data_IF_628096845298
#
_entry.id   IF_628096845298
#
_cell.length_a   1.000
_cell.length_b   1.000
_cell.length_c   1.000
_cell.angle_alpha   90.00
_cell.angle_beta   90.00
_cell.angle_gamma   90.00
#
_symmetry.space_group_name_H-M   'P 1'
#
loop_
_entity.id
_entity.type
_entity.pdbx_description
1 polymer ?
#
# COMPACT_ATOMS: atom_id res chain seq x y z
N UNK A 1 7.43 -0.93 -22.99
CA UNK A 1 7.83 -0.78 -21.37
C UNK A 1 9.25 -0.49 -21.05
N UNK A 2 10.14 -1.30 -22.11
CA UNK A 2 11.61 -0.70 -21.95
C UNK A 2 11.78 0.66 -22.03
N UNK A 3 11.02 1.65 -22.69
CA UNK A 3 11.23 2.58 -23.10
C UNK A 3 10.12 3.91 -21.97
N UNK A 4 9.65 2.98 -21.27
CA UNK A 4 8.33 3.80 -20.24
C UNK A 4 9.51 4.66 -19.51
N UNK A 5 8.95 5.69 -19.15
CA UNK A 5 10.19 6.54 -18.03
C UNK A 5 9.57 6.02 -16.44
N UNK A 6 8.50 5.85 -16.53
CA UNK A 6 8.39 4.95 -15.62
C UNK A 6 9.13 3.72 -15.16
N UNK A 7 9.62 2.42 -16.25
CA UNK A 7 10.11 1.34 -16.11
C UNK A 7 11.69 1.77 -15.52
N UNK A 8 12.18 2.63 -16.40
CA UNK A 8 13.38 3.39 -16.18
C UNK A 8 13.48 3.93 -14.76
N UNK A 9 12.88 4.52 -14.53
CA UNK A 9 12.59 4.86 -12.83
C UNK A 9 12.32 3.46 -11.98
N UNK A 10 12.04 2.73 -11.85
CA UNK A 10 11.77 1.68 -11.49
C UNK A 10 12.64 0.66 -11.51
N UNK A 11 13.62 0.58 -12.39
CA UNK A 11 14.94 0.02 -12.27
C UNK A 11 16.10 0.93 -12.30
N UNK A 12 15.83 2.08 -11.77
CA UNK A 12 17.08 2.75 -11.10
C UNK A 12 18.19 2.11 -10.06
N UNK A 13 19.09 2.17 -10.47
CA UNK A 13 20.76 1.98 -10.07
C UNK A 13 21.06 0.26 -8.80
N UNK A 14 19.69 0.41 -7.81
CA UNK A 14 19.65 0.12 -6.72
C UNK A 14 18.84 -1.21 -6.25
N UNK A 15 17.65 -1.25 -7.70
CA UNK A 15 17.01 -2.67 -7.39
C UNK A 15 15.72 -2.76 -6.08
N UNK A 16 15.77 -1.78 -5.42
CA UNK A 16 15.00 -1.55 -4.40
C UNK A 16 13.52 -1.22 -4.56
N UNK A 17 13.09 -0.61 -5.66
CA UNK A 17 11.95 -0.34 -6.26
C UNK A 17 11.40 -1.59 -7.18
N UNK A 18 12.22 -2.07 -7.35
CA UNK A 18 11.22 -3.11 -8.46
C UNK A 18 10.54 -3.96 -8.12
N UNK A 19 11.35 -4.39 -6.58
CA UNK A 19 10.73 -5.70 -6.18
C UNK A 19 9.02 -5.72 -6.11
N UNK A 20 8.53 -4.54 -6.10
CA UNK A 20 7.16 -3.69 -5.94
C UNK A 20 6.54 -4.41 -7.33
N UNK A 21 7.19 -3.96 -8.44
CA UNK A 21 6.33 -4.52 -9.74
C UNK A 21 7.36 -5.41 -10.62
N UNK A 22 8.25 -6.06 -10.06
CA UNK A 22 8.69 -7.29 -10.53
C UNK A 22 8.44 -8.55 -10.29
N UNK A 23 7.01 -8.37 -8.77
CA UNK A 23 7.09 -9.76 -8.26
C UNK A 23 5.81 -9.56 -8.60
N UNK A 24 4.76 -8.23 -9.42
CA UNK A 24 3.89 -8.34 -9.10
C UNK A 24 3.31 -9.37 -10.78
N UNK A 25 2.22 -9.93 -10.19
CA UNK A 25 1.67 -11.31 -10.69
C UNK A 25 2.50 -12.36 -11.16
N UNK A 26 3.85 -12.77 -10.00
CA UNK A 26 4.65 -13.81 -10.01
C UNK A 26 4.13 -14.82 -9.50
N UNK A 27 4.13 -15.81 -9.22
CA UNK A 27 4.05 -17.23 -8.72
C UNK A 27 4.18 -17.00 -6.94
N UNK A 28 5.57 -16.22 -7.23
CA UNK A 28 5.82 -15.85 -5.52
C UNK A 28 4.98 -14.63 -4.60
N UNK A 29 4.60 -14.10 -5.92
CA UNK A 29 3.45 -12.75 -5.13
C UNK A 29 2.37 -13.36 -4.93
N UNK A 30 1.69 -14.17 -5.83
CA UNK A 30 0.39 -15.29 -5.64
C UNK A 30 0.27 -15.92 -3.79
N UNK A 31 1.54 -16.58 -4.24
CA UNK A 31 1.96 -17.62 -2.52
C UNK A 31 2.11 -16.46 -1.73
N UNK A 32 2.42 -15.34 -1.55
CA UNK A 32 2.15 -14.11 -0.39
C UNK A 32 1.27 -13.95 0.17
N UNK A 33 0.59 -13.89 -1.20
CA UNK A 33 -0.78 -13.41 -0.99
C UNK A 33 -1.55 -14.51 -0.16
N UNK A 34 -2.11 -16.07 -0.82
CA UNK A 34 -2.20 -16.74 -0.45
C UNK A 34 -1.89 -17.30 1.10
N UNK A 35 -0.77 -17.18 1.48
CA UNK A 35 -0.08 -17.09 2.85
C UNK A 35 -0.94 -16.55 3.84
N UNK A 36 -0.97 -14.65 3.33
CA UNK A 36 -1.11 -13.83 4.34
C UNK A 36 -3.04 -14.34 4.44
N UNK A 37 -3.86 -14.59 3.50
CA UNK A 37 -5.27 -14.88 3.73
C UNK A 37 -5.49 -15.82 4.69
N UNK A 38 -4.50 -17.08 4.36
CA UNK A 38 -4.96 -18.05 5.35
C UNK A 38 -4.16 -17.74 6.71
N UNK A 39 -3.50 -17.14 7.01
CA UNK A 39 -2.88 -16.25 8.35
C UNK A 39 -4.22 -16.07 8.77
N UNK A 40 -4.96 -14.60 7.99
CA UNK A 40 -5.70 -14.65 8.14
C UNK A 40 -7.17 -14.68 8.93
N UNK A 41 -7.77 -16.01 7.91
CA UNK A 41 -8.67 -16.84 8.43
C UNK A 41 -8.62 -17.74 9.33
N UNK A 42 -7.34 -17.79 10.02
CA UNK A 42 -6.93 -18.50 11.16
C UNK A 42 -6.96 -17.51 12.03
N UNK A 43 -7.42 -16.69 12.30
CA UNK A 43 -7.50 -15.00 13.73
C UNK A 43 -8.82 -16.02 14.48
N UNK A 44 -8.83 -16.00 15.62
CA UNK A 44 -10.18 -15.87 16.07
C UNK A 44 -11.49 -14.61 15.92
N UNK A 45 -12.88 -15.16 16.18
CA UNK A 45 -13.82 -14.11 15.91
C UNK A 45 -13.18 -12.92 16.41
N UNK A 46 -12.97 -12.70 17.81
CA UNK A 46 -12.75 -11.77 18.74
C UNK A 46 -11.57 -11.02 18.01
N UNK A 47 -10.77 -11.14 17.51
CA UNK A 47 -9.62 -10.74 17.18
C UNK A 47 -9.87 -10.19 15.19
N UNK A 48 -10.74 -10.79 15.00
CA UNK A 48 -11.10 -10.04 13.47
C UNK A 48 -12.04 -9.27 13.64
N UNK A 49 -12.93 -9.36 14.80
CA UNK A 49 -13.83 -7.88 14.85
C UNK A 49 -13.38 -6.69 15.16
N UNK A 50 -12.13 -6.77 16.39
CA UNK A 50 -11.28 -5.78 16.67
C UNK A 50 -10.45 -5.53 16.09
N UNK A 51 -9.61 -6.35 14.97
CA UNK A 51 -8.73 -5.91 13.80
C UNK A 51 -8.86 -4.94 12.67
N UNK A 52 -8.16 -3.89 12.88
CA UNK A 52 -8.38 -2.76 11.33
C UNK A 52 -6.46 -3.01 10.91
N UNK A 53 -6.42 -3.27 9.60
CA UNK A 53 -5.55 -3.52 8.60
C UNK A 53 -5.50 -2.51 8.18
N UNK A 54 -4.50 -1.27 8.20
CA UNK A 54 -3.85 -0.30 7.41
C UNK A 54 -2.86 -0.16 6.55
N UNK A 55 -3.01 0.24 5.22
CA UNK A 55 -1.93 0.32 4.05
C UNK A 55 -1.51 1.28 4.08
N UNK A 56 -0.25 1.32 4.87
CA UNK A 56 0.72 2.59 4.41
C UNK A 56 1.58 2.57 2.70
N UNK A 57 1.18 3.35 2.02
CA UNK A 57 1.69 3.98 1.00
C UNK A 57 3.49 3.66 0.51
N UNK A 58 3.60 2.85 -0.50
CA UNK A 58 5.26 2.78 -0.51
C UNK A 58 5.28 4.46 -1.62
N UNK A 59 6.21 5.16 -1.61
CA UNK A 59 7.15 6.06 -2.57
C UNK A 59 6.46 5.58 -3.91
N UNK A 60 7.05 4.61 -4.10
CA UNK A 60 6.29 4.16 -6.02
C UNK A 60 4.79 4.14 -6.03
N UNK A 61 4.07 3.97 -5.44
CA UNK A 61 2.91 4.11 -5.26
C UNK A 61 2.35 5.58 -5.52
N UNK A 62 2.60 6.32 -4.47
CA UNK A 62 2.15 7.83 -5.14
C UNK A 62 3.09 8.59 -5.97
N UNK A 63 4.23 8.09 -7.07
CA UNK A 63 5.20 8.06 -7.95
C UNK A 63 4.29 7.80 -8.92
N UNK A 64 3.55 6.65 -9.12
CA UNK A 64 2.86 6.17 -10.31
C UNK A 64 1.61 7.23 -10.14
N UNK A 65 0.78 7.33 -8.79
CA UNK A 65 -0.61 8.01 -9.01
C UNK A 65 -0.32 9.03 -9.72
N UNK A 66 1.04 9.90 -9.46
CA UNK A 66 1.42 11.75 -10.07
C UNK A 66 1.80 11.60 -10.94
N UNK A 67 1.44 10.35 -11.73
CA UNK A 67 1.66 10.05 -13.39
C UNK A 67 0.62 9.54 -14.37
N UNK A 68 -0.82 9.24 -13.35
CA UNK A 68 -1.45 8.56 -14.03
C UNK A 68 -1.69 7.00 -13.90
N UNK A 69 -0.53 6.31 -13.59
CA UNK A 69 -0.65 5.28 -13.61
C UNK A 69 -1.49 3.99 -12.26
N UNK A 70 -2.81 4.45 -12.30
CA UNK A 70 -3.85 4.62 -11.14
C UNK A 70 -4.15 2.92 -10.85
N UNK A 71 -4.01 2.06 -11.71
CA UNK A 71 -3.92 0.42 -11.41
C UNK A 71 -3.12 0.24 -11.33
N UNK A 72 -1.46 0.07 -11.79
CA UNK A 72 -0.10 -0.18 -11.30
C UNK A 72 0.12 0.31 -9.92
N UNK A 73 -0.50 1.52 -9.22
CA UNK A 73 -0.14 1.82 -8.02
C UNK A 73 -0.76 1.51 -6.62
N UNK A 74 -2.23 1.45 -7.51
CA UNK A 74 -3.33 0.70 -6.21
C UNK A 74 -3.63 -1.00 -6.44
N UNK A 75 -2.69 -1.72 -7.14
CA UNK A 75 -2.74 -3.07 -7.39
C UNK A 75 -2.39 -3.89 -6.21
N UNK A 76 -1.24 -3.45 -5.60
CA UNK A 76 -1.35 -3.68 -3.77
C UNK A 76 -2.43 -3.51 -3.07
N UNK A 77 -3.13 -2.20 -2.92
CA UNK A 77 -3.74 -2.30 -2.25
C UNK A 77 -5.23 -2.79 -2.24
N UNK A 78 -5.43 -3.05 -3.92
CA UNK A 78 -6.60 -3.59 -4.13
C UNK A 78 -6.75 -5.29 -3.92
N UNK A 79 -5.36 -5.96 -3.65
CA UNK A 79 -5.20 -7.13 -3.14
C UNK A 79 -5.55 -7.44 -1.52
N UNK A 80 -4.86 -6.70 -1.15
CA UNK A 80 -5.05 -6.33 0.36
C UNK A 80 -6.49 -6.55 0.92
N UNK A 81 -7.18 -5.12 0.10
CA UNK A 81 -8.19 -4.81 0.38
C UNK A 81 -9.53 -6.15 0.09
N UNK A 82 -9.18 -6.76 -1.21
CA UNK A 82 -10.15 -8.01 -1.22
C UNK A 82 -10.20 -9.27 -0.18
N UNK A 83 -8.60 -9.41 0.41
CA UNK A 83 -8.38 -10.51 1.27
C UNK A 83 -8.52 -10.71 2.22
N UNK A 84 -8.64 -8.75 2.86
CA UNK A 84 -9.44 -8.40 4.04
C UNK A 84 -11.33 -8.81 4.09
N UNK A 85 -11.84 -8.32 2.78
CA UNK A 85 -13.30 -8.84 2.41
C UNK A 85 -13.26 -10.13 2.81
N UNK A 86 -12.98 -11.21 2.06
CA UNK A 86 -12.26 -12.42 2.30
C UNK A 86 -12.59 -13.19 3.49
N UNK A 87 -12.36 -12.48 3.85
CA UNK A 87 -11.38 -13.13 5.66
C UNK A 87 -12.30 -12.21 6.88
N UNK A 88 -12.91 -11.23 6.00
CA UNK A 88 -14.12 -10.33 7.43
C UNK A 88 -13.65 -9.36 8.05
N UNK A 89 -12.52 -9.11 7.76
CA UNK A 89 -11.19 -8.23 8.28
C UNK A 89 -11.59 -6.91 7.73
N UNK A 90 -11.92 -5.69 8.89
CA UNK A 90 -11.77 -4.28 8.42
C UNK A 90 -10.44 -4.09 7.90
N UNK A 91 -10.54 -3.44 6.78
CA UNK A 91 -9.15 -2.63 6.06
C UNK A 91 -9.56 -1.66 5.52
N UNK A 92 -8.59 -0.84 5.47
CA UNK A 92 -8.15 0.47 5.12
C UNK A 92 -7.17 1.24 4.36
N UNK A 93 -7.55 1.50 3.20
CA UNK A 93 -6.27 2.68 2.31
C UNK A 93 -5.83 3.88 2.65
N UNK A 94 -5.35 4.39 2.62
CA UNK A 94 -5.36 6.14 2.30
C UNK A 94 -3.94 6.21 1.45
N UNK A 95 -3.67 5.16 0.13
CA UNK A 95 -3.01 5.24 -0.63
C UNK A 95 -3.00 6.46 -1.96
N UNK A 96 -4.33 6.89 -1.97
CA UNK A 96 -5.10 7.78 -2.94
C UNK A 96 -5.05 8.89 -2.10
N UNK A 97 -5.72 9.32 -1.10
CA UNK A 97 -5.48 10.54 -0.27
C UNK A 97 -4.18 11.08 0.14
N UNK A 98 -3.61 9.80 0.55
CA UNK A 98 -1.50 10.45 0.78
C UNK A 98 -1.33 11.00 -0.80
N UNK A 99 -1.57 10.35 -1.43
CA UNK A 99 -0.86 11.08 -3.08
C UNK A 99 -1.30 12.29 -3.12
N UNK A 100 -2.38 13.23 -2.50
CA UNK A 100 -3.04 14.31 -2.86
C UNK A 100 -2.08 15.18 -1.65
N UNK A 101 -2.14 14.91 -0.75
CA UNK A 101 -1.14 15.51 0.20
C UNK A 101 0.48 14.91 0.53
N UNK A 102 1.05 14.41 -0.33
CA UNK A 102 2.50 13.95 -0.17
C UNK A 102 3.08 14.73 -1.35
N UNK A 103 4.41 15.15 -1.60
CA UNK A 103 5.50 15.30 -2.35
C UNK A 103 6.38 14.13 -2.04
N UNK A 104 6.64 12.89 -3.22
CA UNK A 104 7.55 11.92 -3.00
C UNK A 104 8.98 12.70 -2.55
N UNK A 105 9.39 14.20 -2.94
CA UNK A 105 10.49 14.71 -2.93
C UNK A 105 10.80 15.10 -1.50
N UNK A 106 9.59 14.82 -0.92
CA UNK A 106 9.74 16.05 0.80
C UNK A 106 9.34 15.08 1.84
N UNK A 107 8.23 14.26 1.24
CA UNK A 107 7.75 13.22 2.16
C UNK A 107 8.37 11.85 2.56
N UNK A 108 9.59 11.01 1.55
CA UNK A 108 9.70 10.16 1.69
C UNK A 108 11.49 10.30 1.72
N UNK A 109 11.79 9.59 2.64
CA UNK A 109 13.43 8.65 2.83
C UNK A 109 14.13 8.34 1.21
N UNK A 110 15.18 8.77 1.26
CA UNK A 110 16.48 8.26 -0.09
C UNK A 110 16.07 6.61 -0.32
N UNK A 111 15.34 6.05 1.08
CA UNK A 111 14.93 4.35 0.39
C UNK A 111 13.74 3.94 0.43
N UNK A 112 12.98 5.52 0.26
CA UNK A 112 11.34 4.92 0.41
C UNK A 112 10.57 4.98 1.78
N UNK A 113 11.37 5.79 2.47
CA UNK A 113 10.31 5.12 4.13
C UNK A 113 9.77 6.63 4.27
N UNK A 114 8.38 6.92 5.43
CA UNK A 114 8.01 8.07 4.77
C UNK A 114 8.49 8.97 6.45
N UNK A 115 8.50 9.97 5.60
CA UNK A 115 9.62 11.04 7.17
C UNK A 115 8.20 11.39 8.11
N UNK A 116 8.69 12.40 8.94
CA UNK A 116 8.05 12.33 10.16
C UNK A 116 6.57 13.00 9.49
N UNK A 117 6.42 13.91 8.85
CA UNK A 117 5.11 14.73 8.05
C UNK A 117 4.60 14.10 7.56
N UNK A 118 5.23 13.16 6.63
CA UNK A 118 3.98 11.70 6.04
C UNK A 118 3.83 11.16 7.28
N UNK A 119 4.16 10.78 8.35
CA UNK A 119 3.74 9.91 9.12
C UNK A 119 2.39 10.68 9.83
N UNK A 120 2.54 11.56 10.00
CA UNK A 120 1.51 12.58 10.76
C UNK A 120 0.41 13.30 9.55
N UNK A 121 0.60 13.62 8.66
CA UNK A 121 -0.46 13.11 7.78
C UNK A 121 -1.26 11.70 7.22
N UNK A 122 -0.71 10.79 7.83
CA UNK A 122 -1.07 9.79 7.80
C UNK A 122 -2.14 9.48 8.99
N UNK A 123 -1.12 9.73 9.77
CA UNK A 123 -1.60 9.56 11.45
C UNK A 123 -3.51 10.49 11.80
N UNK A 124 -3.99 11.26 10.78
CA UNK A 124 -4.72 12.45 10.88
C UNK A 124 -5.81 11.36 9.94
N UNK A 125 -4.83 11.27 8.69
CA UNK A 125 -6.50 10.54 7.97
C UNK A 125 -6.81 9.33 8.57
N UNK A 126 -5.88 8.37 9.59
CA UNK A 126 -6.29 7.27 10.33
C UNK A 126 -7.31 7.71 11.48
N UNK A 127 -7.13 8.68 11.93
CA UNK A 127 -7.34 9.32 12.92
C UNK A 127 -9.21 9.84 12.74
N UNK A 128 -9.24 10.70 11.51
CA UNK A 128 -10.35 10.79 10.52
C UNK A 128 -11.35 9.56 10.51
N UNK A 129 -10.77 8.32 9.82
CA UNK A 129 -11.55 7.73 10.03
C UNK A 129 -11.91 6.49 10.85
N UNK A 130 -11.46 6.36 12.33
CA UNK A 130 -11.43 5.96 13.36
C UNK A 130 -12.89 6.67 14.35
N UNK A 131 -12.66 8.22 14.11
CA UNK A 131 -13.84 8.85 14.61
C UNK A 131 -15.09 8.48 13.85
N UNK A 132 -14.71 8.64 12.14
CA UNK A 132 -15.99 8.40 11.27
C UNK A 132 -16.73 7.14 11.47
N UNK A 133 -16.13 6.21 11.94
CA UNK A 133 -16.57 4.65 12.33
C UNK A 133 -17.31 4.48 13.58
N UNK A 134 -16.68 5.64 14.64
CA UNK A 134 -17.41 5.44 16.05
C UNK A 134 -16.51 4.74 16.81
N UNK A 135 -15.23 4.50 15.95
CA UNK A 135 -13.91 3.48 17.33
C UNK A 135 -13.22 4.98 18.52
#
# INVERSE_FOLDING_TARGET
>A
LKNDRVYNFLYDKRGESAGYIQEKGTKSWEKKYLLLKNELNNLDYDIKDRLIITIIPQQIQIRLLKIGKINDALSFDKKILEICKDTGIKCVSFTEKMSERLSYKTHFTKDGHLYPLANIEYGKLLGEYLILKGY
#
